data_IF_918399538353
#
_entry.id   IF_918399538353
#
_cell.length_a   1.000
_cell.length_b   1.000
_cell.length_c   1.000
_cell.angle_alpha   90.00
_cell.angle_beta   90.00
_cell.angle_gamma   90.00
#
_symmetry.space_group_name_H-M   'P 1'
#
loop_
_entity.id
_entity.type
_entity.pdbx_description
1 polymer ?
#
# COMPACT_ATOMS: atom_id res chain seq x y z
N UNK A 1 9.79 14.98 -9.45
CA UNK A 1 9.13 15.57 -7.99
C UNK A 1 8.91 14.25 -7.34
N UNK A 2 9.23 13.73 -5.85
CA UNK A 2 9.58 12.71 -5.06
C UNK A 2 8.20 12.19 -5.08
N UNK A 3 7.69 11.02 -5.20
CA UNK A 3 6.22 10.28 -4.62
C UNK A 3 6.17 10.87 -3.08
N UNK A 4 4.85 11.30 -2.77
CA UNK A 4 4.47 11.78 -1.91
C UNK A 4 3.18 10.75 -0.97
N UNK A 5 3.22 9.88 0.14
CA UNK A 5 2.58 9.20 0.56
C UNK A 5 1.93 9.72 2.00
N UNK A 6 0.78 9.59 2.36
CA UNK A 6 -0.20 9.55 3.86
C UNK A 6 0.21 8.67 4.72
N UNK A 7 1.31 9.44 5.58
CA UNK A 7 1.90 8.41 6.89
C UNK A 7 0.31 8.58 7.82
N UNK A 8 -0.04 7.68 8.30
CA UNK A 8 -1.52 7.15 9.12
C UNK A 8 -1.14 7.22 10.65
N UNK A 9 0.61 6.81 10.93
CA UNK A 9 1.56 7.24 12.11
C UNK A 9 1.24 8.57 12.81
N UNK A 10 1.74 9.15 11.98
CA UNK A 10 1.90 10.69 11.94
C UNK A 10 0.95 11.56 11.54
N UNK A 11 -0.33 11.53 10.80
CA UNK A 11 -1.32 12.06 10.08
C UNK A 11 -0.86 12.93 8.83
N UNK A 12 0.57 12.72 8.98
CA UNK A 12 0.48 14.22 7.70
C UNK A 12 0.84 13.35 6.46
N UNK A 13 0.88 13.99 5.13
CA UNK A 13 1.70 13.61 3.76
C UNK A 13 3.14 13.47 3.56
N UNK A 14 4.34 12.80 3.74
CA UNK A 14 5.09 12.93 3.58
C UNK A 14 6.31 12.61 2.41
N UNK A 15 7.27 12.71 1.92
CA UNK A 15 7.92 12.30 0.90
C UNK A 15 8.47 10.68 1.45
N UNK A 16 7.88 9.50 0.54
CA UNK A 16 8.72 8.83 0.32
C UNK A 16 10.20 8.17 -0.09
N UNK A 17 10.32 7.86 1.00
CA UNK A 17 12.08 7.56 1.07
C UNK A 17 12.13 5.64 1.05
N UNK A 18 12.74 5.14 0.82
CA UNK A 18 12.95 3.44 0.71
C UNK A 18 13.65 3.53 1.53
N UNK A 19 13.65 2.76 2.61
CA UNK A 19 15.00 2.29 3.52
C UNK A 19 16.14 1.94 2.86
N UNK A 20 16.14 0.48 1.97
CA UNK A 20 17.11 0.38 1.39
C UNK A 20 16.74 0.37 -0.41
N UNK A 21 17.80 1.61 -1.29
CA UNK A 21 17.24 1.78 -2.20
C UNK A 21 18.29 0.91 -3.17
N UNK A 22 17.62 0.16 -4.15
CA UNK A 22 16.84 0.70 -5.25
C UNK A 22 15.24 0.12 -4.22
N UNK A 23 15.35 -0.99 -3.17
CA UNK A 23 14.75 -2.18 -2.98
C UNK A 23 13.55 -1.21 -2.07
N UNK A 24 12.16 -1.28 -2.48
CA UNK A 24 11.27 -1.20 -1.71
C UNK A 24 10.51 -2.66 -0.76
N UNK A 25 10.05 -2.09 0.76
CA UNK A 25 9.81 -3.40 0.84
C UNK A 25 8.16 -2.95 1.30
N UNK A 26 6.97 -3.59 0.81
CA UNK A 26 5.94 -3.31 0.69
C UNK A 26 5.03 -4.60 1.42
N UNK A 27 3.98 -4.83 2.29
CA UNK A 27 3.26 -5.06 2.82
C UNK A 27 1.72 -4.65 3.45
N UNK A 28 0.91 -5.56 2.47
CA UNK A 28 -0.63 -5.64 2.96
C UNK A 28 -1.17 -6.78 3.63
N UNK A 29 -1.52 -6.74 4.45
CA UNK A 29 -3.11 -8.03 4.34
C UNK A 29 -3.50 -8.59 3.86
N UNK A 30 -3.65 -9.79 3.66
CA UNK A 30 -4.81 -10.37 3.18
C UNK A 30 -6.03 -10.83 3.37
N UNK A 31 -6.33 -11.46 2.85
CA UNK A 31 -7.96 -12.13 3.28
C UNK A 31 -7.69 -13.32 4.25
N UNK A 32 -9.09 -13.04 5.21
CA UNK A 32 -9.50 -14.40 5.89
C UNK A 32 -10.41 -15.39 4.94
N UNK A 33 -9.70 -16.58 4.75
CA UNK A 33 -10.10 -17.32 4.24
C UNK A 33 -11.38 -18.78 4.56
N UNK A 34 -12.51 -17.97 5.14
CA UNK A 34 -13.11 -18.55 5.03
C UNK A 34 -14.55 -18.60 5.05
N UNK A 35 -14.82 -17.05 3.58
CA UNK A 35 -15.54 -16.95 3.11
C UNK A 35 -15.56 -16.07 1.77
N UNK A 36 -16.47 -15.74 0.49
CA UNK A 36 -16.02 -15.00 -0.23
C UNK A 36 -15.42 -13.57 -0.33
N UNK A 37 -14.82 -13.07 -0.36
CA UNK A 37 -14.23 -11.63 -0.64
C UNK A 37 -15.32 -11.03 -0.72
N UNK A 38 -15.61 -9.72 -0.28
CA UNK A 38 -16.81 -8.98 -0.60
C UNK A 38 -16.11 -7.48 -1.37
N UNK A 39 -17.02 -6.72 -2.07
CA UNK A 39 -16.37 -5.67 -2.96
C UNK A 39 -15.25 -4.48 -1.99
N UNK A 40 -15.70 -4.95 -0.28
CA UNK A 40 -14.73 -4.20 0.30
C UNK A 40 -13.16 -4.23 -0.07
N UNK A 41 -13.17 -6.03 0.35
CA UNK A 41 -11.59 -6.18 0.27
C UNK A 41 -10.95 -6.41 -1.30
N UNK A 42 -12.25 -6.02 -2.12
CA UNK A 42 -11.23 -5.91 -3.48
C UNK A 42 -10.87 -4.54 -4.15
N UNK A 43 -11.68 -4.00 -3.31
CA UNK A 43 -11.32 -2.29 -3.67
C UNK A 43 -9.83 -1.93 -2.57
N UNK A 44 -9.91 -2.68 -1.56
CA UNK A 44 -8.32 -2.26 -0.78
C UNK A 44 -7.02 -3.74 -1.66
N UNK A 45 -7.30 -4.40 -2.17
CA UNK A 45 -6.86 -5.44 -3.22
C UNK A 45 -5.99 -4.29 -4.29
N UNK A 46 -7.33 -3.62 -4.84
CA UNK A 46 -6.84 -2.89 -6.02
C UNK A 46 -6.21 -1.52 -6.10
N UNK A 47 -5.95 -1.10 -4.75
CA UNK A 47 -5.52 0.26 -4.21
C UNK A 47 -4.05 -0.57 -3.74
N UNK A 48 -3.95 -1.48 -3.44
CA UNK A 48 -2.11 -2.24 -3.08
C UNK A 48 -1.48 -2.84 -4.25
N UNK A 49 -2.43 -3.44 -5.44
CA UNK A 49 -1.71 -3.47 -7.08
C UNK A 49 -1.78 -2.25 -7.69
N UNK A 50 -2.52 -1.21 -7.61
CA UNK A 50 -2.29 0.44 -8.34
C UNK A 50 -0.59 0.77 -7.43
N UNK A 51 -0.59 0.73 -6.52
CA UNK A 51 0.93 0.89 -5.43
C UNK A 51 1.81 0.62 -5.67
N UNK A 52 1.91 -1.04 -5.84
CA UNK A 52 2.76 -2.21 -6.60
C UNK A 52 3.17 -1.84 -7.94
N UNK A 53 2.44 -1.69 -8.68
CA UNK A 53 2.66 -1.10 -10.20
C UNK A 53 2.87 0.43 -10.42
N UNK A 54 2.90 1.10 -9.52
CA UNK A 54 3.73 2.41 -9.79
C UNK A 54 5.36 2.82 -9.20
N UNK A 55 5.64 1.97 -8.17
CA UNK A 55 6.23 1.91 -7.74
C UNK A 55 7.53 0.73 -8.10
#
# INVERSE_FOLDING_TARGET
MALRLYDTLTRSVKDFEPAEPPVVQFYACGPTVYDYAHIGNYRSFLVYDLLHRYL
#
